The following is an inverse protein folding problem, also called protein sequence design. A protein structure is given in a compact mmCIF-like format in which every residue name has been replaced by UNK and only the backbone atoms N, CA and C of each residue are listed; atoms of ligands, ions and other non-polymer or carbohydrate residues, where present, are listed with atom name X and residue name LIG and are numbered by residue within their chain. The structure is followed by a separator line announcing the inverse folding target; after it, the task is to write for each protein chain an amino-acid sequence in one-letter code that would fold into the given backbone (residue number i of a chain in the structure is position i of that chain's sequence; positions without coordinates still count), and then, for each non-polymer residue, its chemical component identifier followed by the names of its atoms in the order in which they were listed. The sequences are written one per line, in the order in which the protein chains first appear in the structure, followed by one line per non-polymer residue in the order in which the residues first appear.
data_IF_514987808486
#
_entry.id   IF_514987808486
#
_cell.length_a   1.000
_cell.length_b   1.000
_cell.length_c   1.000
_cell.angle_alpha   90.00
_cell.angle_beta   90.00
_cell.angle_gamma   90.00
#
_symmetry.space_group_name_H-M   'P 1'
#
loop_
_entity.id
_entity.type
_entity.pdbx_description
1 polymer ?
#
# COMPACT_ATOMS: atom_id res chain seq x y z
N UNK A 1 17.16 -20.88 6.27
CA UNK A 1 16.03 -19.42 5.57
C UNK A 1 15.63 -18.87 6.50
N UNK A 2 15.19 -18.86 8.03
CA UNK A 2 14.40 -18.21 8.74
C UNK A 2 16.12 -17.17 9.85
N UNK A 3 17.20 -17.94 9.66
CA UNK A 3 18.13 -17.20 10.33
C UNK A 3 19.09 -16.54 9.21
N UNK A 4 18.89 -16.71 8.12
CA UNK A 4 19.45 -15.90 7.08
C UNK A 4 18.59 -14.74 7.26
N UNK A 5 17.43 -14.53 6.75
CA UNK A 5 16.37 -13.59 6.56
C UNK A 5 16.58 -12.40 8.05
N UNK A 6 16.85 -13.46 9.50
CA UNK A 6 16.80 -12.42 10.27
C UNK A 6 18.11 -11.67 10.51
N UNK A 7 19.39 -12.10 9.53
CA UNK A 7 21.22 -11.70 9.56
C UNK A 7 20.66 -10.36 8.90
N UNK A 8 19.53 -10.64 7.81
CA UNK A 8 19.84 -9.46 6.59
C UNK A 8 19.01 -8.11 7.32
N UNK A 9 17.67 -8.69 8.20
CA UNK A 9 16.58 -8.02 9.19
C UNK A 9 17.87 -6.93 10.01
N UNK A 10 18.84 -7.47 10.30
CA UNK A 10 19.77 -6.56 11.04
C UNK A 10 20.80 -5.62 10.27
N UNK A 11 21.20 -6.11 9.19
CA UNK A 11 21.90 -5.27 8.28
C UNK A 11 21.78 -3.49 8.05
N UNK A 12 22.33 -2.60 8.35
CA UNK A 12 21.61 -0.84 8.29
C UNK A 12 21.15 -1.07 7.05
N UNK A 13 21.43 -1.49 6.35
CA UNK A 13 20.63 -1.16 4.19
C UNK A 13 19.12 -2.06 5.03
N UNK A 14 18.83 -3.01 5.68
CA UNK A 14 17.58 -3.14 6.10
C UNK A 14 16.63 -1.97 7.20
N UNK A 15 16.94 -1.03 7.18
CA UNK A 15 16.52 0.17 7.95
C UNK A 15 16.34 1.17 6.67
N UNK A 16 17.65 1.32 6.14
CA UNK A 16 17.26 2.32 4.40
C UNK A 16 15.71 1.63 3.76
N UNK A 17 16.11 0.17 3.69
CA UNK A 17 14.60 -0.43 2.64
C UNK A 17 13.11 -0.27 3.63
N UNK A 18 13.25 -0.37 5.09
CA UNK A 18 12.15 -0.21 5.97
C UNK A 18 11.31 1.20 5.73
N UNK A 19 12.48 2.25 5.86
CA UNK A 19 12.40 3.60 5.72
C UNK A 19 11.13 3.94 4.59
N UNK A 20 12.27 3.52 3.13
CA UNK A 20 11.56 3.53 1.62
C UNK A 20 10.37 2.78 1.66
N UNK A 21 10.09 1.93 2.23
CA UNK A 21 8.32 1.36 2.59
C UNK A 21 7.34 2.12 2.67
N UNK A 22 8.02 3.00 3.26
CA UNK A 22 6.71 3.98 4.25
C UNK A 22 6.39 5.56 3.50
N UNK A 23 7.82 5.64 3.12
CA UNK A 23 7.89 6.57 2.30
C UNK A 23 7.43 6.49 0.61
N UNK A 24 7.17 5.16 0.23
CA UNK A 24 6.45 4.64 -0.66
C UNK A 24 4.87 4.74 -0.61
N UNK A 25 4.15 4.39 0.88
CA UNK A 25 3.20 4.10 1.27
C UNK A 25 3.09 5.88 0.62
N UNK A 26 3.25 6.84 1.40
CA UNK A 26 2.89 8.23 1.88
C UNK A 26 2.54 8.71 0.19
N UNK A 27 3.33 8.59 -0.71
CA UNK A 27 3.35 8.99 -2.07
C UNK A 27 2.16 8.15 -2.52
N UNK A 28 1.97 7.03 -2.35
CA UNK A 28 0.64 6.13 -2.73
C UNK A 28 -0.40 6.89 -2.07
N UNK A 29 -0.72 7.09 -0.98
CA UNK A 29 -1.66 7.64 0.15
C UNK A 29 -1.79 9.25 -0.75
N UNK A 30 -0.66 10.18 -1.08
CA UNK A 30 -0.81 11.61 -1.86
C UNK A 30 -1.55 11.13 -3.43
N UNK A 31 -1.15 10.09 -3.98
CA UNK A 31 -1.96 10.08 -5.19
C UNK A 31 -3.34 9.87 -4.98
N UNK A 32 -3.60 8.55 -4.38
CA UNK A 32 -5.03 8.39 -4.07
C UNK A 32 -6.02 9.74 -3.60
N UNK A 33 -5.17 10.30 -2.40
CA UNK A 33 -5.87 11.56 -1.99
C UNK A 33 -6.33 12.54 -3.51
N UNK A 34 -5.78 12.50 -4.65
CA UNK A 34 -6.18 12.86 -5.85
C UNK A 34 -8.03 12.58 -6.71
N UNK A 35 -8.04 11.62 -5.89
CA UNK A 35 -9.19 11.19 -6.46
C UNK A 35 -10.38 11.11 -5.41
N UNK A 36 -11.47 12.26 -6.12
CA UNK A 36 -12.81 12.27 -5.32
C UNK A 36 -13.41 11.19 -4.71
N UNK A 37 -13.59 10.01 -5.85
CA UNK A 37 -14.54 8.86 -5.51
C UNK A 37 -13.68 8.32 -4.34
N UNK A 38 -12.38 7.92 -4.04
CA UNK A 38 -11.69 7.34 -3.48
C UNK A 38 -12.07 7.99 -1.75
N UNK A 39 -12.00 7.03 -1.17
CA UNK A 39 -12.10 7.21 0.30
C UNK A 39 -10.55 6.24 1.28
N UNK A 40 -10.08 7.17 1.48
CA UNK A 40 -8.74 6.46 2.44
C UNK A 40 -9.28 5.94 3.59
N UNK A 41 -9.49 5.01 4.55
CA UNK A 41 -9.82 4.40 5.53
C UNK A 41 -8.71 5.12 6.67
N UNK A 42 -9.06 5.83 7.87
CA UNK A 42 -8.38 6.44 8.31
C UNK A 42 -7.58 7.79 8.29
N UNK A 43 -7.63 8.14 6.62
CA UNK A 43 -7.07 9.11 6.19
C UNK A 43 -6.09 9.52 5.62
N UNK A 44 -5.40 8.02 5.38
CA UNK A 44 -4.15 7.63 5.54
C UNK A 44 -3.50 6.51 5.56
N UNK A 45 -2.08 6.30 5.83
CA UNK A 45 -1.29 5.21 6.64
C UNK A 45 -0.38 5.65 7.37
N UNK A 46 0.12 5.01 8.46
CA UNK A 46 1.57 5.34 9.30
C UNK A 46 2.31 4.13 8.82
N UNK A 47 2.21 3.28 7.86
CA UNK A 47 2.73 1.57 8.03
C UNK A 47 2.98 1.33 6.69
N UNK A 48 2.67 0.27 5.99
CA UNK A 48 3.10 -0.75 4.72
C UNK A 48 1.91 -0.86 4.04
N UNK A 49 0.74 -0.59 3.98
CA UNK A 49 -0.63 -0.69 3.56
C UNK A 49 -1.32 0.56 3.67
N UNK A 50 -2.65 0.81 3.11
CA UNK A 50 -3.79 1.52 2.72
C UNK A 50 -5.00 0.68 2.85
N UNK A 51 -6.20 0.96 3.67
CA UNK A 51 -7.32 0.77 2.74
C UNK A 51 -7.99 1.81 1.98
N UNK A 52 -8.31 1.50 0.64
CA UNK A 52 -9.74 2.09 -0.07
C UNK A 52 -10.58 1.84 0.03
N UNK A 53 -11.77 2.80 0.02
CA UNK A 53 -12.63 2.33 -0.03
C UNK A 53 -13.22 2.73 -1.60
N UNK A 54 -13.65 2.37 -2.60
CA UNK A 54 -13.80 2.30 -3.88
C UNK A 54 -15.61 2.37 -4.12
N UNK A 55 -16.39 2.37 -2.80
CA UNK A 55 -17.96 2.57 -3.41
C UNK A 55 -17.96 3.75 -3.88
N UNK A 56 -17.32 4.87 -3.89
CA UNK A 56 -17.51 5.97 -4.73
C UNK A 56 -17.28 5.94 -6.11
N UNK A 57 -17.23 4.72 -6.86
CA UNK A 57 -16.98 4.44 -8.45
C UNK A 57 -18.40 3.36 -8.62
N UNK A 58 -19.46 3.47 -7.70
CA UNK A 58 -20.22 2.41 -7.40
C UNK A 58 -20.25 0.97 -7.49
N UNK A 59 -19.14 0.47 -7.47
CA UNK A 59 -18.83 -1.11 -7.38
C UNK A 59 -18.08 -1.58 -6.02
N UNK A 60 -17.84 -2.63 -5.81
CA UNK A 60 -17.21 -2.98 -4.48
C UNK A 60 -15.86 -3.47 -4.61
N UNK A 61 -15.37 -3.66 -3.84
CA UNK A 61 -13.62 -4.03 -3.32
C UNK A 61 -13.91 -5.54 -4.61
N UNK A 62 -14.65 -6.54 -4.44
CA UNK A 62 -14.37 -7.84 -5.40
C UNK A 62 -14.30 -7.40 -6.65
N UNK A 63 -15.35 -6.92 -7.14
CA UNK A 63 -15.07 -6.08 -8.80
C UNK A 63 -13.91 -5.07 -9.19
N UNK A 64 -13.51 -4.34 -7.91
CA UNK A 64 -12.39 -3.62 -8.24
C UNK A 64 -11.11 -4.76 -8.27
N UNK A 65 -11.07 -5.61 -7.22
CA UNK A 65 -9.68 -6.96 -7.68
C UNK A 65 -9.81 -7.56 -8.41
N UNK A 66 -11.16 -8.09 -9.26
CA UNK A 66 -11.52 -8.52 -10.55
C UNK A 66 -10.74 -7.99 -11.51
N UNK A 67 -11.00 -6.84 -11.82
CA UNK A 67 -10.50 -5.74 -12.67
C UNK A 67 -9.15 -5.39 -12.67
N UNK A 68 -8.68 -5.04 -11.07
CA UNK A 68 -6.72 -5.06 -11.51
C UNK A 68 -6.35 -6.69 -11.50
N UNK A 69 -6.45 -7.78 -11.21
CA UNK A 69 -6.39 -9.22 -11.33
C UNK A 69 -5.93 -9.32 -13.49
N UNK A 70 -6.94 -8.61 -13.63
CA UNK A 70 -6.91 -8.37 -15.41
C UNK A 70 -5.87 -8.13 -15.84
N UNK A 71 -5.26 -7.08 -15.21
CA UNK A 71 -3.82 -6.39 -16.02
C UNK A 71 -2.77 -6.13 -15.07
N UNK A 72 -2.95 -7.71 -14.03
CA UNK A 72 -1.84 -8.25 -13.76
C UNK A 72 -1.30 -6.99 -12.04
N UNK A 73 -2.86 -6.41 -11.72
CA UNK A 73 -2.37 -5.73 -10.51
C UNK A 73 -2.28 -6.15 -9.32
#
# INVERSE_FOLDING_TARGET
AKAVALGEALQPAFKTYAQQIIDNMHAMVTGFKEDEHLRLISGGSDNHMVLVDVTGYGVNGRQVQDLLDEVDI
#
